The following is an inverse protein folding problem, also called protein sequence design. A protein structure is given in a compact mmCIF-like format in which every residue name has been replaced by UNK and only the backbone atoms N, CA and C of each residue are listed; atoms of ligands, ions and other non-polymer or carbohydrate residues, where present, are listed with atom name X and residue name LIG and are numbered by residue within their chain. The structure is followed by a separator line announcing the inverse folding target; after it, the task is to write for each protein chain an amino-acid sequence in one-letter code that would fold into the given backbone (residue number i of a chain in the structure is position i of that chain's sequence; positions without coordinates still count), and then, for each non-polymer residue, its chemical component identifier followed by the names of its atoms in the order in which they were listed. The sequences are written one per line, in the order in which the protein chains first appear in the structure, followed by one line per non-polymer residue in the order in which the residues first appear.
data_IF_007171419609
#
_entry.id   IF_007171419609
#
_cell.length_a   1.000
_cell.length_b   1.000
_cell.length_c   1.000
_cell.angle_alpha   90.00
_cell.angle_beta   90.00
_cell.angle_gamma   90.00
#
_symmetry.space_group_name_H-M   'P 1'
#
loop_
_entity.id
_entity.type
_entity.pdbx_description
1 polymer ?
#
# COMPACT_ATOMS: atom_id res chain seq x y z
N UNK A 1 -14.01 44.82 -15.58
CA UNK A 1 -13.21 43.81 -16.50
C UNK A 1 -12.39 43.26 -15.27
N UNK A 2 -13.39 41.95 -14.20
CA UNK A 2 -12.14 41.36 -13.80
C UNK A 2 -12.46 40.17 -12.87
N UNK A 3 -13.61 39.51 -13.36
CA UNK A 3 -14.08 38.82 -12.34
C UNK A 3 -13.83 37.43 -12.67
N UNK A 4 -13.83 37.19 -14.28
CA UNK A 4 -13.19 36.28 -15.43
C UNK A 4 -11.81 35.53 -14.77
N UNK A 5 -10.96 36.56 -14.80
CA UNK A 5 -9.46 36.92 -14.03
C UNK A 5 -9.17 36.04 -13.04
N UNK A 6 -10.14 36.34 -11.91
CA UNK A 6 -9.90 35.47 -10.58
C UNK A 6 -10.66 34.23 -10.20
N UNK A 7 -11.53 33.95 -11.44
CA UNK A 7 -12.39 32.57 -11.79
C UNK A 7 -11.10 31.58 -12.01
N UNK A 8 -10.60 31.95 -12.95
CA UNK A 8 -9.82 31.20 -13.87
C UNK A 8 -8.35 30.70 -12.80
N UNK A 9 -7.73 32.35 -12.10
CA UNK A 9 -6.61 31.86 -11.39
C UNK A 9 -7.53 30.67 -10.25
N UNK A 10 -7.84 31.26 -9.57
CA UNK A 10 -8.98 30.34 -8.65
C UNK A 10 -8.67 28.48 -9.19
N UNK A 11 -9.39 28.33 -10.23
CA UNK A 11 -9.32 27.35 -10.62
C UNK A 11 -7.70 26.48 -10.69
N UNK A 12 -7.04 27.40 -11.91
CA UNK A 12 -5.64 27.12 -11.83
C UNK A 12 -4.77 26.68 -10.32
N UNK A 13 -5.17 27.20 -9.04
CA UNK A 13 -4.31 26.56 -7.68
C UNK A 13 -5.09 26.00 -6.84
N UNK A 14 -6.72 25.73 -7.28
CA UNK A 14 -7.04 24.97 -6.77
C UNK A 14 -6.64 23.33 -7.30
N UNK A 15 -6.87 23.00 -8.69
CA UNK A 15 -5.93 21.96 -9.26
C UNK A 15 -4.45 21.88 -9.49
N UNK A 16 -3.69 22.57 -8.74
CA UNK A 16 -2.60 22.42 -8.60
C UNK A 16 -2.52 22.11 -6.83
N UNK A 17 -3.48 22.16 -5.79
CA UNK A 17 -3.18 22.45 -4.46
C UNK A 17 -3.46 20.85 -4.29
N UNK A 18 -4.50 20.46 -5.44
CA UNK A 18 -5.51 18.94 -5.21
C UNK A 18 -4.10 18.30 -6.20
N UNK A 19 -3.57 18.19 -6.68
CA UNK A 19 -2.27 17.32 -7.37
C UNK A 19 -1.38 16.78 -6.21
N UNK A 20 -1.09 17.57 -5.14
CA UNK A 20 -0.33 17.56 -4.25
C UNK A 20 -0.61 16.44 -3.01
N UNK A 21 -2.38 16.45 -2.81
CA UNK A 21 -2.50 16.11 -1.33
C UNK A 21 -3.40 14.50 -1.82
N UNK A 22 -2.42 13.37 -2.09
CA UNK A 22 -2.37 11.77 -2.50
C UNK A 22 -1.91 11.01 -2.19
N UNK A 23 -1.07 10.76 -1.44
CA UNK A 23 0.03 10.06 -0.94
C UNK A 23 -1.14 9.29 0.55
N UNK A 24 -2.21 9.06 0.01
CA UNK A 24 -3.14 8.43 0.97
C UNK A 24 -2.36 7.25 1.99
N UNK A 25 -2.54 7.22 3.02
CA UNK A 25 -1.89 6.33 4.36
C UNK A 25 -2.78 5.25 3.92
N UNK A 26 -3.82 5.14 3.83
CA UNK A 26 -4.66 3.88 3.61
C UNK A 26 -3.83 2.93 2.77
N UNK A 27 -2.90 3.73 1.56
CA UNK A 27 -2.47 3.03 0.69
C UNK A 27 -1.25 1.89 0.75
N UNK A 28 -0.40 3.28 2.14
CA UNK A 28 0.62 2.29 3.07
C UNK A 28 -0.43 1.22 4.30
N UNK A 29 -1.45 1.21 4.43
CA UNK A 29 -1.62 -0.01 5.31
C UNK A 29 -2.56 -0.85 4.81
N UNK A 30 -2.84 -1.17 3.73
CA UNK A 30 -3.24 -2.05 2.19
C UNK A 30 -1.89 -2.57 1.95
N UNK A 31 -0.81 -1.84 1.75
CA UNK A 31 0.43 -2.81 1.28
C UNK A 31 0.70 -3.20 2.19
N UNK A 32 0.81 -2.72 3.45
CA UNK A 32 1.32 -4.18 4.62
C UNK A 32 0.65 -5.22 5.12
N UNK A 33 -0.86 -5.38 4.95
CA UNK A 33 -1.26 -5.67 4.89
C UNK A 33 -1.88 -7.09 4.00
N UNK A 34 -1.83 -6.54 3.24
CA UNK A 34 -1.67 -7.36 1.60
C UNK A 34 -0.80 -6.67 0.59
N UNK A 35 0.36 -7.47 0.61
CA UNK A 35 1.84 -7.07 0.02
C UNK A 35 0.99 -7.32 -1.71
N UNK A 36 1.00 -9.03 -1.59
CA UNK A 36 0.76 -9.19 -3.27
C UNK A 36 -0.75 -8.32 -3.84
N UNK A 37 -1.50 -8.03 -3.11
CA UNK A 37 -2.59 -7.29 -3.83
C UNK A 37 -2.76 -5.37 -4.31
N UNK A 38 -1.06 -5.33 -3.61
CA UNK A 38 -0.86 -3.82 -3.99
C UNK A 38 -0.14 -3.85 -5.02
N UNK A 39 0.61 -5.00 -5.90
CA UNK A 39 1.17 -4.92 -6.61
C UNK A 39 0.47 -5.36 -7.74
N UNK A 40 -0.60 -6.03 -7.83
CA UNK A 40 -1.64 -5.66 -9.38
C UNK A 40 -1.46 -5.35 -10.35
N UNK A 41 -1.32 -3.82 -9.92
CA UNK A 41 -1.15 -2.69 -10.97
C UNK A 41 0.11 -2.82 -11.53
N UNK A 42 1.33 -3.07 -11.00
CA UNK A 42 2.52 -2.95 -11.26
C UNK A 42 3.57 -3.74 -12.26
N UNK A 43 2.85 -4.77 -12.80
CA UNK A 43 3.10 -6.14 -12.97
C UNK A 43 3.02 -7.22 -12.87
N UNK A 44 2.59 -8.61 -13.64
CA UNK A 44 2.53 -10.13 -13.21
C UNK A 44 3.66 -10.08 -12.61
N UNK A 45 5.02 -10.45 -13.18
CA UNK A 45 6.03 -10.60 -12.21
C UNK A 45 6.03 -10.75 -11.06
N UNK A 46 6.24 -9.05 -10.84
CA UNK A 46 6.50 -8.58 -9.38
C UNK A 46 5.10 -9.61 -8.40
N UNK A 47 3.94 -9.73 -8.54
CA UNK A 47 2.97 -10.42 -7.81
C UNK A 47 3.73 -11.40 -7.59
N UNK A 48 4.15 -12.71 -8.30
CA UNK A 48 4.76 -14.11 -8.29
C UNK A 48 5.67 -13.93 -7.29
N UNK A 49 6.69 -12.90 -7.35
CA UNK A 49 8.05 -12.90 -6.06
C UNK A 49 7.30 -11.96 -5.06
N UNK A 50 6.77 -11.17 -4.82
CA UNK A 50 6.22 -10.61 -3.55
C UNK A 50 4.87 -12.04 -3.22
N UNK A 51 4.45 -12.48 -3.37
CA UNK A 51 3.81 -14.03 -3.00
C UNK A 51 4.67 -14.68 -3.12
N UNK A 52 5.55 -15.43 -3.30
CA UNK A 52 6.52 -16.10 -2.96
C UNK A 52 7.45 -16.26 -1.65
N UNK A 53 7.94 -14.61 -1.17
CA UNK A 53 8.75 -14.39 -0.38
C UNK A 53 7.20 -14.27 0.76
N UNK A 54 6.25 -13.85 0.46
CA UNK A 54 5.68 -13.83 1.66
C UNK A 54 5.03 -15.14 2.43
N UNK A 55 4.87 -16.31 1.32
CA UNK A 55 4.95 -17.13 1.89
C UNK A 55 5.96 -17.63 2.65
N UNK A 56 7.48 -17.43 1.90
CA UNK A 56 8.26 -18.10 2.55
C UNK A 56 8.81 -17.33 3.98
N UNK A 57 8.38 -16.10 4.42
CA UNK A 57 8.36 -15.15 5.60
C UNK A 57 7.29 -16.10 6.44
N UNK A 58 5.84 -15.91 6.20
CA UNK A 58 4.81 -15.95 6.93
C UNK A 58 4.50 -17.54 7.49
N UNK A 59 5.31 -17.96 6.44
CA UNK A 59 4.71 -19.67 7.10
C UNK A 59 6.03 -20.27 7.88
N UNK A 60 7.15 -20.07 7.56
CA UNK A 60 7.88 -20.68 8.92
C UNK A 60 7.70 -19.69 10.14
N UNK A 61 7.51 -18.35 10.13
CA UNK A 61 6.96 -17.81 11.33
C UNK A 61 5.59 -17.70 12.21
N UNK A 62 4.83 -18.49 11.33
CA UNK A 62 3.91 -19.16 12.19
C UNK A 62 3.95 -20.32 12.55
N UNK A 63 4.75 -21.48 11.43
CA UNK A 63 5.26 -22.63 12.00
C UNK A 63 6.06 -22.68 13.63
N UNK A 64 7.07 -21.76 13.82
CA UNK A 64 7.57 -21.42 14.51
C UNK A 64 7.22 -20.80 15.61
N UNK A 65 5.70 -20.16 15.45
CA UNK A 65 5.04 -19.44 16.93
C UNK A 65 4.29 -20.89 17.09
N UNK A 66 3.40 -21.69 16.39
CA UNK A 66 3.02 -22.89 17.00
C UNK A 66 3.75 -24.28 17.69
N UNK A 67 4.91 -24.13 17.08
CA UNK A 67 6.09 -25.10 17.88
C UNK A 67 6.66 -24.70 19.16
N UNK A 68 6.63 -23.10 19.53
CA UNK A 68 6.86 -22.38 20.34
C UNK A 68 5.73 -22.81 21.45
N UNK A 69 4.49 -22.52 20.91
CA UNK A 69 3.33 -22.70 21.44
C UNK A 69 2.82 -23.55 22.09
N UNK A 70 2.86 -24.63 21.29
CA UNK A 70 2.92 -26.56 21.01
C UNK A 70 3.31 -27.17 22.04
N UNK A 71 4.63 -26.61 22.49
CA UNK A 71 5.99 -27.50 23.45
C UNK A 71 4.86 -27.79 25.14
N UNK A 72 4.73 -28.99 25.43
CA UNK A 72 4.24 -28.48 26.68
C UNK A 72 5.20 -28.63 27.73
N UNK A 73 6.72 -29.15 26.96
CA UNK A 73 8.07 -29.29 27.73
C UNK A 73 8.40 -28.10 28.06
N UNK A 74 8.07 -26.79 28.61
CA UNK A 74 8.51 -25.41 29.05
C UNK A 74 7.70 -25.22 30.56
#
# INVERSE_FOLDING_TARGET
MDVTNTMTLRQIVTSIIKKINSMSFWRVLLAIIFPPLSVIGKGCGSILIVFLLWICGWVPGVIAALVILNNPER
#
